data_IF_200147154004
#
_entry.id   IF_200147154004
#
_cell.length_a   1.000
_cell.length_b   1.000
_cell.length_c   1.000
_cell.angle_alpha   90.00
_cell.angle_beta   90.00
_cell.angle_gamma   90.00
#
_symmetry.space_group_name_H-M   'P 1'
#
loop_
_entity.id
_entity.type
_entity.pdbx_description
1 polymer ?
#
# COMPACT_ATOMS: atom_id res chain seq x y z
N UNK A 1 -3.99 4.51 49.41
CA UNK A 1 -4.85 3.57 48.70
C UNK A 1 -4.36 4.03 47.07
N UNK A 2 -3.39 2.93 46.47
CA UNK A 2 -3.43 3.06 44.98
C UNK A 2 -4.66 2.27 43.59
N UNK A 3 -5.46 2.53 43.28
CA UNK A 3 -6.11 1.85 42.54
C UNK A 3 -5.28 1.32 41.42
N UNK A 4 -5.43 -0.09 41.61
CA UNK A 4 -5.01 -1.04 40.27
C UNK A 4 -6.01 -0.76 38.70
N UNK A 5 -5.69 -0.25 37.87
CA UNK A 5 -7.03 -0.68 36.67
C UNK A 5 -7.21 -2.12 36.27
N UNK A 6 -8.38 -2.14 36.51
CA UNK A 6 -8.98 -3.65 36.06
C UNK A 6 -8.74 -3.67 35.04
N UNK A 7 -8.09 -4.58 34.15
CA UNK A 7 -8.16 -5.38 32.54
C UNK A 7 -9.21 -6.21 31.99
N UNK A 8 -9.93 -5.61 31.77
CA UNK A 8 -11.35 -6.72 31.51
C UNK A 8 -10.70 -7.67 30.37
N UNK A 9 -10.64 -8.45 30.58
CA UNK A 9 -10.66 -9.79 29.87
C UNK A 9 -11.88 -10.28 29.11
N UNK A 10 -12.10 -9.82 27.80
CA UNK A 10 -13.72 -9.75 27.15
C UNK A 10 -13.31 -9.69 26.01
N UNK A 11 -12.07 -9.94 24.85
CA UNK A 11 -12.19 -9.51 23.98
C UNK A 11 -11.56 -11.23 22.58
N UNK A 12 -11.49 -12.29 23.43
CA UNK A 12 -10.82 -13.36 23.18
C UNK A 12 -11.78 -15.02 23.26
N UNK A 13 -13.27 -14.36 23.61
CA UNK A 13 -14.21 -15.97 23.35
C UNK A 13 -14.60 -15.96 21.74
N UNK A 14 -13.97 -16.33 20.78
CA UNK A 14 -14.70 -16.93 19.68
C UNK A 14 -13.76 -16.65 18.18
N UNK A 15 -12.52 -16.82 18.77
CA UNK A 15 -11.62 -17.37 16.82
C UNK A 15 -10.66 -18.22 17.24
N UNK A 16 -10.99 -19.38 17.29
CA UNK A 16 -10.10 -20.62 17.15
C UNK A 16 -9.44 -20.56 15.55
N UNK A 17 -8.57 -19.36 15.26
CA UNK A 17 -7.80 -19.43 14.14
C UNK A 17 -6.49 -19.68 14.07
N UNK A 18 -6.26 -20.82 13.70
CA UNK A 18 -4.88 -21.49 13.32
C UNK A 18 -3.67 -21.43 14.47
N UNK A 19 -4.28 -22.63 15.09
CA UNK A 19 -3.00 -22.96 15.63
C UNK A 19 -2.10 -23.82 14.82
N UNK A 20 -1.37 -23.52 13.44
CA UNK A 20 -0.42 -24.46 13.15
C UNK A 20 0.87 -24.49 14.10
N UNK A 21 1.10 -25.90 14.43
CA UNK A 21 2.04 -26.47 15.00
C UNK A 21 3.06 -26.35 14.47
N UNK A 22 4.00 -25.49 14.88
CA UNK A 22 5.31 -25.68 14.34
C UNK A 22 6.21 -24.64 13.23
N UNK A 23 5.74 -23.81 13.08
CA UNK A 23 6.11 -22.41 12.43
C UNK A 23 7.17 -21.58 13.17
N UNK A 24 8.07 -21.10 12.23
CA UNK A 24 8.60 -19.83 12.57
C UNK A 24 7.87 -18.25 12.55
N UNK A 25 7.55 -17.70 13.89
CA UNK A 25 6.70 -16.74 13.92
C UNK A 25 7.51 -15.83 13.07
N UNK A 26 7.30 -15.65 11.58
CA UNK A 26 7.18 -14.81 10.25
C UNK A 26 5.93 -14.19 9.74
N UNK A 27 5.94 -13.49 9.39
CA UNK A 27 5.13 -12.38 8.19
C UNK A 27 5.28 -13.21 6.79
N UNK A 28 4.15 -13.66 6.20
CA UNK A 28 4.45 -14.02 5.34
C UNK A 28 4.48 -13.37 4.11
N UNK A 29 3.98 -12.22 4.20
CA UNK A 29 3.67 -11.34 2.46
C UNK A 29 2.81 -9.96 3.28
N UNK A 30 2.48 -9.67 2.53
CA UNK A 30 1.36 -8.73 2.39
C UNK A 30 0.26 -9.32 1.55
N UNK A 31 -0.78 -9.01 2.23
CA UNK A 31 -2.06 -9.43 1.90
C UNK A 31 -2.51 -8.46 1.57
N UNK A 32 -2.91 -7.43 1.74
CA UNK A 32 -3.44 -6.16 1.18
C UNK A 32 -2.94 -5.03 2.12
N UNK A 33 -2.56 -3.90 0.60
CA UNK A 33 -2.77 -2.37 1.54
C UNK A 33 -3.99 -2.07 1.36
N UNK A 34 -4.51 -1.31 1.96
CA UNK A 34 -6.00 -0.56 1.95
C UNK A 34 -5.88 1.21 1.79
N UNK A 35 -6.55 1.77 1.10
CA UNK A 35 -6.79 3.14 0.85
C UNK A 35 -8.11 3.92 0.99
N UNK A 36 -8.27 5.46 1.08
CA UNK A 36 -9.54 5.88 0.97
C UNK A 36 -9.64 6.13 -0.80
N UNK A 37 -10.91 6.13 -1.36
CA UNK A 37 -10.77 6.48 -2.85
C UNK A 37 -12.12 7.67 -3.16
N UNK A 38 -11.97 8.38 -3.83
CA UNK A 38 -12.92 9.53 -4.19
C UNK A 38 -14.23 8.65 -4.96
N UNK A 39 -13.74 7.93 -5.57
CA UNK A 39 -15.01 7.11 -6.58
C UNK A 39 -14.38 5.76 -7.16
N UNK A 40 -14.89 4.88 -6.97
CA UNK A 40 -14.27 3.70 -7.10
C UNK A 40 -14.69 2.95 -8.68
N UNK A 41 -15.21 3.90 -9.68
CA UNK A 41 -15.07 3.66 -10.73
C UNK A 41 -14.07 4.72 -11.75
N UNK A 42 -13.67 5.50 -10.89
CA UNK A 42 -12.31 6.15 -11.55
C UNK A 42 -11.02 5.38 -10.78
N UNK A 43 -11.37 5.09 -9.86
CA UNK A 43 -10.26 4.23 -9.15
C UNK A 43 -10.48 2.87 -9.89
N UNK A 44 -11.03 2.34 -10.49
CA UNK A 44 -11.14 1.02 -11.48
C UNK A 44 -10.38 1.06 -12.78
N UNK A 45 -10.71 2.74 -13.08
CA UNK A 45 -9.66 2.62 -14.84
C UNK A 45 -8.39 3.24 -14.79
N UNK A 46 -8.31 3.70 -13.18
CA UNK A 46 -7.06 3.62 -13.10
C UNK A 46 -5.84 1.91 -12.98
N UNK A 47 -6.83 0.96 -11.91
CA UNK A 47 -5.61 0.15 -11.56
C UNK A 47 -6.49 -0.55 -12.34
N UNK A 48 -7.56 -1.07 -13.10
CA UNK A 48 -8.20 -2.51 -13.57
C UNK A 48 -7.54 -1.96 -15.44
N UNK A 49 -8.19 -0.72 -15.73
CA UNK A 49 -8.16 -0.40 -17.27
C UNK A 49 -6.61 0.14 -17.80
N UNK A 50 -5.66 1.21 -16.72
CA UNK A 50 -4.52 1.63 -17.38
C UNK A 50 -3.25 0.44 -16.30
N UNK A 51 -3.34 0.18 -15.47
CA UNK A 51 -2.21 -0.65 -14.64
C UNK A 51 -2.76 -2.24 -15.00
N UNK A 52 -3.72 -2.80 -15.37
CA UNK A 52 -4.00 -3.95 -15.96
C UNK A 52 -4.22 -5.30 -15.02
N UNK A 53 -4.57 -4.51 -13.58
CA UNK A 53 -5.35 -5.22 -12.19
C UNK A 53 -6.11 -5.69 -12.63
N UNK A 54 -6.14 -6.96 -12.00
CA UNK A 54 -7.73 -7.90 -11.79
C UNK A 54 -8.68 -6.99 -10.97
N UNK A 55 -9.86 -6.53 -10.98
CA UNK A 55 -11.10 -6.75 -9.61
C UNK A 55 -11.41 -7.40 -9.53
N UNK A 56 -10.99 -7.96 -8.39
CA UNK A 56 -11.11 -9.49 -8.12
C UNK A 56 -12.12 -9.80 -6.96
N UNK A 57 -12.50 -8.74 -6.01
CA UNK A 57 -13.29 -8.75 -5.06
C UNK A 57 -14.10 -7.40 -4.69
N UNK A 58 -15.40 -7.39 -4.49
CA UNK A 58 -15.88 -6.15 -3.94
C UNK A 58 -16.81 -6.40 -2.73
N UNK A 59 -17.10 -5.62 -1.60
CA UNK A 59 -17.87 -5.83 -0.33
C UNK A 59 -18.13 -4.70 -0.05
N UNK A 60 -19.66 -4.58 -0.48
CA UNK A 60 -20.11 -3.64 0.11
C UNK A 60 -20.56 -3.45 1.96
N UNK A 61 -20.60 -2.28 2.19
CA UNK A 61 -20.35 -2.75 3.89
C UNK A 61 -21.44 -1.39 4.14
N UNK A 62 -22.52 -2.15 5.30
CA UNK A 62 -23.75 -1.37 5.38
C UNK A 62 -23.64 -1.04 6.92
N UNK A 63 -22.62 -1.89 7.30
CA UNK A 63 -22.98 -1.56 8.86
C UNK A 63 -21.45 -2.23 9.72
N UNK A 64 -21.28 -1.09 10.45
CA UNK A 64 -19.37 -1.39 11.05
C UNK A 64 -19.82 -2.74 12.28
N UNK A 65 -18.56 -3.32 12.32
CA UNK A 65 -18.23 -4.10 13.63
C UNK A 65 -18.95 -3.45 15.18
N UNK A 66 -18.98 -2.21 15.04
CA UNK A 66 -20.05 -1.63 16.29
C UNK A 66 -20.92 -1.13 16.33
N UNK A 67 -21.86 -1.53 15.10
CA UNK A 67 -23.56 -1.24 15.18
C UNK A 67 -23.76 -0.42 14.49
N UNK A 68 -22.71 0.53 13.86
CA UNK A 68 -22.76 1.73 13.42
C UNK A 68 -23.14 1.84 11.66
N UNK A 69 -24.44 1.96 11.61
CA UNK A 69 -24.78 2.14 9.79
C UNK A 69 -23.80 3.19 9.26
N UNK A 70 -23.09 2.52 7.83
CA UNK A 70 -22.86 3.17 7.10
C UNK A 70 -22.73 2.41 5.40
N UNK A 71 -22.56 3.93 4.94
CA UNK A 71 -22.66 2.82 3.17
C UNK A 71 -21.03 3.27 2.53
N UNK A 72 -20.34 1.98 2.68
CA UNK A 72 -19.02 1.78 2.50
C UNK A 72 -18.83 1.04 1.20
N UNK A 73 -18.14 1.17 -0.08
CA UNK A 73 -17.76 0.18 -1.02
C UNK A 73 -16.19 -0.22 -0.76
N UNK A 74 -16.19 -1.28 -0.53
CA UNK A 74 -14.74 -1.92 -0.29
C UNK A 74 -14.02 -2.97 -1.73
N UNK A 75 -13.31 -2.34 -2.74
CA UNK A 75 -12.49 -3.12 -3.40
C UNK A 75 -11.31 -3.50 -3.73
N UNK A 76 -11.19 -4.69 -3.90
CA UNK A 76 -9.72 -5.58 -4.17
C UNK A 76 -9.11 -5.91 -5.60
N UNK A 77 -7.61 -5.08 -6.40
CA UNK A 77 -7.38 -5.19 -6.71
C UNK A 77 -6.12 -6.19 -7.02
N UNK A 78 -6.30 -7.42 -7.68
CA UNK A 78 -5.00 -8.51 -6.99
C UNK A 78 -4.32 -8.24 -8.15
N UNK A 79 -2.95 -8.30 -7.67
CA UNK A 79 -1.71 -8.53 -8.29
C UNK A 79 -0.96 -10.05 -8.83
N UNK A 80 0.09 -10.21 -9.05
CA UNK A 80 0.45 -11.36 -9.89
C UNK A 80 0.67 -12.41 -8.68
N UNK A 81 1.32 -12.07 -7.24
CA UNK A 81 1.65 -13.01 -6.31
C UNK A 81 0.40 -13.52 -5.97
N UNK A 82 -0.79 -12.65 -6.07
CA UNK A 82 -1.95 -12.84 -4.98
C UNK A 82 -2.21 -11.49 -4.17
N UNK A 83 -1.40 -10.69 -3.61
CA UNK A 83 -1.65 -10.08 -3.17
C UNK A 83 -2.43 -8.55 -3.47
N UNK A 84 -2.81 -7.61 -2.80
CA UNK A 84 -3.74 -7.18 -3.22
C UNK A 84 -3.59 -5.41 -2.89
N UNK A 85 -3.90 -4.50 -3.74
CA UNK A 85 -4.53 -2.68 -3.72
C UNK A 85 -5.73 -2.69 -3.49
N UNK A 86 -5.74 -2.22 -2.22
CA UNK A 86 -7.65 -2.20 -2.28
C UNK A 86 -8.47 -0.78 -1.51
N UNK A 87 -9.52 -0.26 -1.77
CA UNK A 87 -9.76 0.65 -1.73
C UNK A 87 -11.55 0.78 -0.94
N UNK A 88 -11.50 2.04 -0.07
CA UNK A 88 -12.60 2.44 0.54
C UNK A 88 -13.25 3.53 0.11
N UNK A 89 -14.07 3.39 -0.82
CA UNK A 89 -15.01 4.62 -0.62
C UNK A 89 -16.35 4.74 -0.20
N UNK A 90 -16.40 6.25 0.60
CA UNK A 90 -17.14 6.62 1.25
C UNK A 90 -17.83 7.46 0.99
N UNK A 91 -18.95 7.51 -0.04
CA UNK A 91 -19.52 8.95 -0.46
C UNK A 91 -20.54 9.67 1.15
N UNK A 92 -20.38 9.43 1.92
CA UNK A 92 -20.77 9.90 2.88
C UNK A 92 -19.88 10.78 3.67
N UNK A 93 -18.79 10.84 3.06
CA UNK A 93 -17.58 11.49 4.10
C UNK A 93 -16.69 12.54 2.82
N UNK A 94 -16.50 13.56 3.00
CA UNK A 94 -15.83 14.45 1.87
C UNK A 94 -14.31 13.48 1.64
N UNK A 95 -14.02 13.92 0.79
CA UNK A 95 -12.72 13.32 0.28
C UNK A 95 -11.55 14.01 -0.27
N UNK A 96 -10.67 14.62 0.75
CA UNK A 96 -9.03 15.36 -0.08
C UNK A 96 -8.36 14.70 -0.60
N UNK A 97 -8.19 15.16 -2.51
CA UNK A 97 -7.25 14.86 -2.78
C UNK A 97 -5.58 14.52 -1.92
N UNK A 98 -4.95 13.41 -2.06
CA UNK A 98 -3.37 13.11 -2.02
C UNK A 98 -2.62 13.98 -2.56
N UNK A 99 -2.41 15.08 -2.34
CA UNK A 99 -1.42 15.63 -2.76
C UNK A 99 -0.03 15.74 -2.19
N UNK A 100 0.22 14.73 -1.23
CA UNK A 100 1.70 14.71 -0.45
C UNK A 100 2.71 14.19 -1.34
N UNK A 101 3.60 14.39 -1.46
CA UNK A 101 5.05 13.97 -1.51
C UNK A 101 5.00 12.57 -1.51
N UNK A 102 5.95 11.80 -2.68
CA UNK A 102 6.04 10.22 -2.23
C UNK A 102 6.80 9.97 -1.50
N UNK A 103 8.10 10.65 -0.76
CA UNK A 103 8.63 9.97 0.86
C UNK A 103 7.39 9.96 1.86
N UNK A 104 6.21 10.28 1.79
CA UNK A 104 5.10 10.72 2.58
C UNK A 104 4.53 9.21 2.42
N UNK A 105 4.49 8.97 1.59
CA UNK A 105 3.53 8.13 0.86
C UNK A 105 3.71 7.37 -0.56
N UNK A 106 4.08 6.43 -0.89
CA UNK A 106 3.87 5.67 -2.09
C UNK A 106 4.00 4.20 -2.06
N UNK A 107 3.34 3.69 -3.23
CA UNK A 107 3.05 1.84 -2.99
C UNK A 107 4.14 2.02 -4.64
N UNK A 108 5.12 0.88 -4.09
CA UNK A 108 6.06 0.43 -5.63
C UNK A 108 5.43 -1.07 -5.90
N UNK A 109 4.97 -1.14 -6.69
CA UNK A 109 4.78 -2.27 -7.61
C UNK A 109 5.54 -2.86 -8.49
N UNK A 110 6.16 -4.40 -8.22
CA UNK A 110 7.18 -4.85 -9.28
C UNK A 110 6.89 -5.22 -10.60
N UNK A 111 7.29 -4.89 -11.51
CA UNK A 111 6.80 -5.73 -13.23
C UNK A 111 8.01 -5.76 -13.48
N UNK A 112 8.37 -6.36 -15.25
CA UNK A 112 9.35 -6.41 -15.98
C UNK A 112 9.47 -5.20 -16.79
N UNK A 113 10.60 -4.81 -17.53
CA UNK A 113 11.08 -3.83 -17.97
C UNK A 113 10.03 -3.27 -19.19
N UNK A 114 9.88 -4.69 -20.01
CA UNK A 114 8.39 -4.32 -21.10
C UNK A 114 7.16 -3.59 -20.72
N UNK A 115 7.08 -4.26 -19.77
CA UNK A 115 5.65 -3.76 -18.47
C UNK A 115 5.96 -1.97 -18.58
N UNK A 116 7.10 -1.86 -17.44
CA UNK A 116 7.55 -0.23 -16.94
C UNK A 116 7.18 0.53 -18.71
N UNK A 117 7.90 0.27 -19.65
CA UNK A 117 8.07 0.80 -20.63
C UNK A 117 6.81 1.18 -21.12
N UNK A 118 5.77 -0.23 -21.72
CA UNK A 118 4.86 0.39 -21.68
C UNK A 118 3.90 0.97 -21.26
N UNK A 119 3.60 1.21 -19.81
CA UNK A 119 2.81 1.48 -19.39
C UNK A 119 3.59 3.28 -19.45
N UNK A 120 4.58 3.60 -18.94
CA UNK A 120 5.25 4.81 -19.36
C UNK A 120 4.50 5.42 -20.56
N UNK A 121 4.98 5.24 -21.43
CA UNK A 121 4.62 5.50 -22.84
C UNK A 121 2.66 5.81 -22.64
N UNK A 122 2.54 4.76 -22.65
CA UNK A 122 0.66 4.53 -22.25
C UNK A 122 0.04 5.99 -21.66
N UNK A 123 0.68 5.95 -20.48
CA UNK A 123 1.01 7.28 -19.65
C UNK A 123 0.51 8.68 -20.24
N UNK A 124 1.93 8.63 -20.90
CA UNK A 124 2.88 10.01 -21.81
C UNK A 124 1.67 10.34 -22.69
N UNK A 125 1.16 9.47 -23.54
CA UNK A 125 0.05 9.26 -24.57
C UNK A 125 -1.52 9.80 -24.18
N UNK A 126 -1.72 9.45 -22.98
CA UNK A 126 -3.06 10.19 -22.12
C UNK A 126 -2.88 11.51 -21.67
N UNK A 127 -1.80 12.09 -21.66
CA UNK A 127 -1.41 12.90 -20.80
C UNK A 127 -1.17 12.89 -19.22
N UNK A 128 -0.77 12.04 -18.61
CA UNK A 128 -1.05 11.66 -17.05
C UNK A 128 0.43 12.44 -16.85
N UNK A 129 0.58 12.76 -15.26
CA UNK A 129 1.18 12.95 -14.48
C UNK A 129 2.27 11.85 -14.85
N UNK A 130 3.21 12.08 -15.00
CA UNK A 130 4.64 10.94 -15.32
C UNK A 130 5.60 11.34 -14.92
N UNK A 131 6.64 10.36 -13.97
CA UNK A 131 8.03 11.02 -13.44
C UNK A 131 8.75 9.52 -13.73
N UNK A 132 10.08 9.78 -14.19
CA UNK A 132 10.89 9.02 -13.94
C UNK A 132 11.24 8.69 -15.50
N UNK A 133 12.37 7.80 -16.25
CA UNK A 133 12.68 6.78 -15.28
C UNK A 133 14.02 7.33 -13.96
N UNK A 134 13.95 6.68 -12.96
CA UNK A 134 14.67 7.11 -12.16
C UNK A 134 15.52 5.93 -11.38
N UNK A 135 17.04 5.77 -11.42
CA UNK A 135 17.54 4.54 -11.13
C UNK A 135 18.31 5.14 -9.65
N UNK A 136 17.81 4.36 -8.82
CA UNK A 136 18.18 3.89 -7.49
C UNK A 136 18.96 2.81 -7.02
N UNK A 137 19.69 2.24 -7.99
CA UNK A 137 21.08 1.55 -7.88
C UNK A 137 20.19 0.36 -7.62
N UNK A 138 19.99 -0.45 -7.40
CA UNK A 138 19.65 -1.37 -7.40
C UNK A 138 17.78 -1.68 -7.83
N UNK A 139 17.19 -0.56 -8.02
CA UNK A 139 16.00 -0.58 -8.40
C UNK A 139 15.65 0.55 -9.92
N UNK A 140 14.83 0.08 -11.23
CA UNK A 140 14.78 1.89 -11.71
C UNK A 140 12.76 1.67 -11.96
N UNK A 141 12.00 3.10 -11.87
CA UNK A 141 11.61 3.02 -11.57
C UNK A 141 10.69 4.24 -12.32
N UNK A 142 8.83 3.93 -12.29
CA UNK A 142 8.70 5.17 -12.95
C UNK A 142 7.35 5.31 -12.22
N UNK A 143 7.11 6.82 -11.99
CA UNK A 143 6.15 7.10 -11.21
C UNK A 143 4.84 7.69 -11.53
N UNK A 144 3.76 7.56 -10.87
CA UNK A 144 2.46 8.04 -11.50
C UNK A 144 1.92 8.62 -10.58
N UNK A 145 0.49 9.67 -10.54
CA UNK A 145 -0.40 9.57 -9.65
C UNK A 145 -1.86 9.04 -10.19
N UNK A 146 -2.40 8.78 -8.92
CA UNK A 146 -3.61 8.04 -9.21
C UNK A 146 -4.68 8.67 -9.30
N UNK A 147 -6.14 8.84 -9.55
CA UNK A 147 -7.23 10.01 -9.30
C UNK A 147 -7.52 10.08 -7.99
N UNK A 148 -7.32 9.22 -6.94
CA UNK A 148 -7.21 9.98 -5.33
C UNK A 148 -5.74 10.62 -4.86
N UNK A 149 -5.14 11.23 -6.07
CA UNK A 149 -3.65 11.63 -5.32
C UNK A 149 -2.48 11.09 -4.68
N UNK A 150 -2.65 9.32 -4.59
CA UNK A 150 -1.17 8.61 -4.52
C UNK A 150 -0.58 8.65 -5.35
N UNK A 151 0.66 8.23 -4.82
CA UNK A 151 1.99 7.91 -6.10
C UNK A 151 2.08 6.86 -6.21
N UNK A 152 1.94 6.39 -7.49
CA UNK A 152 2.52 5.03 -7.65
C UNK A 152 3.42 4.50 -8.56
N UNK A 153 4.17 3.83 -8.01
CA UNK A 153 5.27 3.75 -8.61
C UNK A 153 5.73 2.13 -9.07
N UNK A 154 6.14 2.28 -10.72
CA UNK A 154 6.45 0.54 -11.40
C UNK A 154 7.76 0.74 -11.11
N UNK A 155 8.15 -0.39 -10.45
CA UNK A 155 9.84 -0.48 -10.54
C UNK A 155 10.05 -1.92 -11.07
N UNK A 156 11.21 -1.68 -11.70
CA UNK A 156 12.05 -3.19 -11.91
C UNK A 156 13.23 -3.51 -11.09
N UNK A 157 13.56 -4.75 -10.25
CA UNK A 157 14.70 -5.06 -10.32
C UNK A 157 15.97 -5.27 -10.70
N UNK A 158 16.92 -4.58 -10.44
CA UNK A 158 18.41 -4.64 -11.02
C UNK A 158 19.16 -5.62 -9.99
N UNK A 159 19.03 -5.70 -8.66
CA UNK A 159 19.99 -6.10 -7.81
C UNK A 159 18.76 -6.73 -7.02
N UNK A 160 19.30 -7.91 -6.23
CA UNK A 160 18.95 -7.93 -5.24
C UNK A 160 19.57 -7.35 -3.57
N UNK A 161 18.63 -7.64 -2.74
CA UNK A 161 19.18 -7.05 -1.53
C UNK A 161 19.59 -8.16 -0.73
N UNK A 162 19.30 -9.42 -0.73
CA UNK A 162 19.72 -10.53 -0.23
C UNK A 162 21.00 -10.74 0.18
N UNK A 163 21.30 -10.68 1.29
CA UNK A 163 22.64 -11.07 2.53
C UNK A 163 23.48 -9.76 2.61
N UNK A 164 22.12 -8.04 2.33
CA UNK A 164 22.75 -6.97 2.90
C UNK A 164 22.05 -6.69 4.11
N UNK A 165 21.61 -7.01 5.30
CA UNK A 165 20.84 -7.23 6.30
C UNK A 165 22.38 -6.51 7.59
N UNK A 166 23.30 -7.17 7.44
CA UNK A 166 24.20 -6.90 8.23
C UNK A 166 24.50 -5.12 7.77
N UNK A 167 24.69 -4.94 6.90
CA UNK A 167 25.08 -3.51 5.80
C UNK A 167 24.20 -2.56 6.28
N UNK A 168 22.49 -3.05 6.58
CA UNK A 168 21.65 -1.90 6.77
C UNK A 168 21.22 -2.06 7.70
N UNK A 169 21.75 -2.62 9.13
CA UNK A 169 21.84 -2.36 10.52
C UNK A 169 22.95 -1.37 10.53
N UNK A 170 24.56 -1.76 10.59
CA UNK A 170 25.37 -0.90 10.72
C UNK A 170 25.01 0.47 9.98
N UNK A 171 24.70 0.97 8.33
CA UNK A 171 24.22 1.95 8.10
C UNK A 171 23.00 2.93 8.86
N UNK A 172 22.08 2.23 8.94
CA UNK A 172 20.62 2.80 10.06
C UNK A 172 21.48 3.63 11.36
N UNK A 173 21.90 2.83 11.90
CA UNK A 173 22.97 3.10 12.93
C UNK A 173 23.67 4.30 13.37
N UNK A 174 24.50 3.82 12.06
CA UNK A 174 25.46 5.64 11.53
C UNK A 174 24.64 6.69 11.20
N UNK A 175 23.30 6.47 11.06
CA UNK A 175 22.47 7.51 10.60
C UNK A 175 22.01 7.89 12.13
N UNK A 176 21.39 6.94 12.61
CA UNK A 176 21.15 7.54 13.92
C UNK A 176 21.73 8.33 14.58
N UNK A 177 23.22 8.09 14.90
CA UNK A 177 24.33 8.75 15.25
C UNK A 177 24.77 10.32 14.62
N UNK A 178 23.95 10.26 13.34
CA UNK A 178 24.70 11.43 12.94
C UNK A 178 23.73 12.64 12.40
N UNK A 179 22.31 11.77 12.33
CA UNK A 179 21.62 12.55 11.79
C UNK A 179 21.11 14.11 12.66
N UNK A 180 21.12 15.31 12.17
CA UNK A 180 20.65 16.41 12.85
C UNK A 180 19.10 16.22 12.82
N UNK A 181 19.11 16.65 14.21
CA UNK A 181 17.27 17.01 14.45
C UNK A 181 16.51 18.12 14.00
N UNK A 182 15.72 18.88 13.69
CA UNK A 182 15.17 20.03 13.62
C UNK A 182 15.21 20.64 14.80
N UNK A 183 15.51 21.92 14.80
CA UNK A 183 15.64 22.93 16.20
C UNK A 183 14.00 23.51 16.05
N UNK A 184 13.02 22.47 17.52
CA UNK A 184 12.10 22.97 17.19
C UNK A 184 11.25 24.38 18.23
#
# INVERSE_FOLDING_TARGET
>A
MRLKPRVTRSILQGANWFVKKGGTEMIQGLHHAAYRCRDSAETRAFYEDFLGMTLAHVLPIHQTKTGRDVTVMHTFYRMGDGSFVAFFEDPTRPFDFKAQHDFDLHIALQVDETTLLAKQKKALDLGMEVRGISDHGFIHSVYFRDPNGYVVELTVVDKSLDGKEAQAQDLLKQWQLNKTLPQH
#
